data_IF_037945392386
#
_entry.id   IF_037945392386
#
_cell.length_a   1.000
_cell.length_b   1.000
_cell.length_c   1.000
_cell.angle_alpha   90.00
_cell.angle_beta   90.00
_cell.angle_gamma   90.00
#
_symmetry.space_group_name_H-M   'P 1'
#
loop_
_entity.id
_entity.type
_entity.pdbx_description
1 polymer ?
#
# COMPACT_ATOMS: atom_id res chain seq x y z
N UNK A 1 60.04 -2.87 -5.07
CA UNK A 1 58.65 -3.55 -5.52
C UNK A 1 57.72 -3.18 -4.68
N UNK A 2 56.61 -2.19 -4.73
CA UNK A 2 55.59 -2.00 -4.48
C UNK A 2 54.47 -2.90 -4.33
N UNK A 3 54.13 -3.12 -3.31
CA UNK A 3 52.54 -3.81 -3.30
C UNK A 3 51.23 -3.40 -3.44
N UNK A 4 50.96 -3.65 -4.56
CA UNK A 4 49.51 -2.91 -4.82
C UNK A 4 48.25 -3.67 -4.20
N UNK A 5 47.87 -3.96 -3.14
CA UNK A 5 46.81 -4.08 -2.70
C UNK A 5 45.61 -3.84 -3.61
N UNK A 6 44.64 -4.91 -4.02
CA UNK A 6 43.38 -4.68 -4.62
C UNK A 6 42.31 -5.60 -3.55
N UNK A 7 41.71 -4.40 -3.30
CA UNK A 7 40.27 -4.67 -2.00
C UNK A 7 39.30 -4.77 -3.42
N UNK A 8 38.66 -6.21 -3.41
CA UNK A 8 37.68 -6.59 -3.95
C UNK A 8 36.58 -6.54 -2.75
N UNK A 9 35.86 -5.39 -2.95
CA UNK A 9 34.43 -5.19 -2.17
C UNK A 9 33.56 -6.09 -2.52
N UNK A 10 33.23 -7.26 -2.34
CA UNK A 10 31.95 -8.10 -2.70
C UNK A 10 30.58 -7.79 -1.59
N UNK A 11 29.96 -7.37 -2.69
CA UNK A 11 28.72 -6.66 -2.73
C UNK A 11 27.72 -7.98 -2.33
N UNK A 12 27.56 -8.50 -1.07
CA UNK A 12 26.54 -9.24 -0.52
C UNK A 12 25.21 -8.52 -0.22
N UNK A 13 23.96 -9.26 -1.08
CA UNK A 13 23.21 -8.77 -1.07
C UNK A 13 22.54 -9.16 0.21
N UNK A 14 22.65 -8.06 0.97
CA UNK A 14 21.77 -8.63 2.81
C UNK A 14 20.38 -8.90 2.73
N UNK A 15 20.04 -10.07 2.46
CA UNK A 15 18.41 -10.20 2.58
C UNK A 15 18.32 -10.01 4.29
N UNK A 16 17.80 -8.86 4.59
CA UNK A 16 17.26 -8.46 6.36
C UNK A 16 15.97 -9.68 5.99
N UNK A 17 16.70 -10.25 6.97
CA UNK A 17 15.48 -11.16 7.61
C UNK A 17 14.46 -10.57 9.05
N UNK A 18 13.31 -10.42 8.43
CA UNK A 18 12.73 -9.62 9.80
C UNK A 18 12.29 -9.87 11.03
N UNK A 19 13.36 -10.30 12.02
CA UNK A 19 12.99 -10.81 13.31
C UNK A 19 12.97 -9.73 14.09
N UNK A 20 12.06 -8.31 13.23
CA UNK A 20 11.56 -7.26 14.18
C UNK A 20 9.93 -7.36 13.48
N UNK A 21 8.94 -7.32 15.01
CA UNK A 21 7.77 -6.90 15.11
C UNK A 21 7.52 -5.42 14.35
N UNK A 22 6.98 -5.71 13.40
CA UNK A 22 6.83 -4.28 12.81
C UNK A 22 6.10 -3.08 13.27
N UNK A 23 6.42 -2.39 13.66
CA UNK A 23 5.67 -1.17 14.29
C UNK A 23 5.77 -0.17 13.61
N UNK A 24 4.80 -0.08 11.97
CA UNK A 24 4.48 1.05 11.36
C UNK A 24 3.07 1.53 12.57
N UNK A 25 3.48 2.63 13.18
CA UNK A 25 2.68 3.51 13.87
C UNK A 25 2.53 5.01 12.77
N UNK A 26 2.09 4.65 11.63
CA UNK A 26 1.57 5.78 10.94
C UNK A 26 0.40 5.71 10.42
N UNK A 27 -0.43 6.41 10.88
CA UNK A 27 -2.21 6.17 10.84
C UNK A 27 -2.36 6.09 9.57
N UNK A 28 -2.07 5.23 8.77
CA UNK A 28 -2.89 5.57 7.44
C UNK A 28 -4.44 5.71 7.21
N UNK A 29 -5.16 6.03 8.01
CA UNK A 29 -6.92 6.12 8.41
C UNK A 29 -6.87 7.15 8.74
N UNK A 30 -7.78 8.25 7.83
CA UNK A 30 -8.39 9.07 8.19
C UNK A 30 -9.94 9.25 8.40
N UNK A 31 -10.68 8.01 8.23
CA UNK A 31 -12.20 7.73 8.64
C UNK A 31 -12.63 6.30 8.90
N UNK A 32 -13.62 6.41 9.94
CA UNK A 32 -14.51 5.21 10.25
C UNK A 32 -14.91 4.65 9.29
N UNK A 33 -15.11 5.03 8.26
CA UNK A 33 -15.68 4.42 6.69
C UNK A 33 -14.88 3.59 5.78
N UNK A 34 -13.48 3.67 6.31
CA UNK A 34 -12.24 3.07 5.49
C UNK A 34 -12.14 1.83 5.85
N UNK A 35 -12.01 0.52 5.05
CA UNK A 35 -11.73 -0.69 5.46
C UNK A 35 -10.33 -0.99 4.68
N UNK A 36 -9.19 -1.50 5.17
CA UNK A 36 -8.03 -1.73 4.30
C UNK A 36 -8.01 -3.16 4.46
N UNK A 37 -7.98 -3.97 3.42
CA UNK A 37 -8.11 -5.70 3.18
C UNK A 37 -6.81 -5.91 2.88
N UNK A 38 -5.88 -5.92 2.08
CA UNK A 38 -4.03 -6.04 2.19
C UNK A 38 -3.11 -4.80 2.03
N UNK A 39 -2.02 -5.69 1.77
CA UNK A 39 -1.11 -4.63 1.49
C UNK A 39 0.26 -5.44 1.11
N UNK A 40 1.06 -5.09 -0.29
CA UNK A 40 2.12 -5.60 -0.86
C UNK A 40 3.21 -4.53 -1.09
N UNK A 41 4.23 -5.40 -0.43
CA UNK A 41 5.14 -3.73 -0.87
C UNK A 41 6.28 -4.66 -1.85
N UNK A 42 6.99 -3.30 -2.38
CA UNK A 42 7.47 -3.50 -3.31
C UNK A 42 8.73 -3.28 -4.00
N UNK A 43 9.92 -4.30 -4.59
CA UNK A 43 11.47 -4.01 -4.82
C UNK A 43 11.73 -2.42 -4.62
N UNK A 44 11.13 -1.68 -5.03
CA UNK A 44 11.41 -0.18 -4.54
C UNK A 44 10.85 0.23 -3.43
N UNK A 45 10.39 -0.15 -2.70
CA UNK A 45 10.39 -0.18 -1.38
C UNK A 45 8.68 0.84 -1.08
N UNK A 46 8.21 0.89 -2.14
CA UNK A 46 6.79 1.57 -2.28
C UNK A 46 5.99 0.26 -1.92
N UNK A 47 4.51 0.44 -1.60
CA UNK A 47 3.76 -0.09 -1.26
C UNK A 47 2.25 0.00 -2.42
N UNK A 48 0.97 -1.07 -2.82
CA UNK A 48 -0.10 -1.60 -3.09
C UNK A 48 -0.66 -1.76 -1.56
N UNK A 49 -1.72 -0.83 -1.55
CA UNK A 49 -2.54 -1.23 -0.44
C UNK A 49 -4.01 -1.22 -1.30
N UNK A 50 -4.99 -1.94 -0.61
CA UNK A 50 -6.16 -2.56 -0.88
C UNK A 50 -7.36 -2.10 0.22
N UNK A 51 -8.45 -2.01 -0.08
CA UNK A 51 -10.03 -1.98 0.37
C UNK A 51 -10.31 -1.18 0.04
N UNK A 52 -11.72 -0.97 0.64
CA UNK A 52 -12.71 -0.60 -0.07
C UNK A 52 -13.42 1.04 1.30
N UNK A 53 -14.09 1.41 1.02
CA UNK A 53 -15.53 2.54 1.21
C UNK A 53 -16.60 1.70 1.71
N UNK A 54 -16.95 1.58 3.09
CA UNK A 54 -18.35 1.40 3.22
C UNK A 54 -19.19 2.99 2.79
N UNK A 55 -20.07 3.18 2.12
CA UNK A 55 -20.94 3.94 1.79
C UNK A 55 -22.49 4.32 2.79
N UNK A 56 -22.90 3.15 3.07
CA UNK A 56 -24.13 2.58 4.15
C UNK A 56 -23.86 1.19 4.92
N UNK A 57 -24.82 1.14 5.59
CA UNK A 57 -24.37 -0.03 6.44
C UNK A 57 -24.01 -1.21 6.69
N UNK A 58 -23.01 -1.27 5.40
CA UNK A 58 -22.25 -2.21 5.01
C UNK A 58 -22.43 -2.91 4.02
N UNK A 59 -23.63 -2.53 3.24
CA UNK A 59 -23.85 -3.73 2.09
C UNK A 59 -23.23 -2.75 0.36
N UNK A 60 -22.72 -1.54 0.50
CA UNK A 60 -22.24 -0.98 -0.36
C UNK A 60 -21.08 -0.58 -0.14
N UNK A 61 -19.69 -1.99 -0.98
CA UNK A 61 -19.13 -1.80 -0.78
C UNK A 61 -17.89 -0.38 -2.17
N UNK A 62 -17.47 0.65 -1.72
CA UNK A 62 -17.09 0.66 -2.90
C UNK A 62 -14.97 0.52 -2.87
N UNK A 63 -14.81 -0.78 -3.88
CA UNK A 63 -13.47 -0.94 -3.79
C UNK A 63 -12.43 0.29 -3.82
N UNK A 64 -10.81 0.26 -3.76
CA UNK A 64 -10.26 1.08 -3.91
C UNK A 64 -8.60 0.07 -4.03
N UNK A 65 -8.01 0.97 -4.47
CA UNK A 65 -6.31 0.57 -4.79
C UNK A 65 -5.33 2.18 -4.81
N UNK A 66 -4.87 1.65 -3.59
CA UNK A 66 -3.90 2.95 -3.03
C UNK A 66 -2.48 2.19 -3.54
N UNK A 67 -0.99 3.52 -3.59
CA UNK A 67 -0.10 3.58 -3.99
C UNK A 67 0.45 4.08 -3.34
N UNK A 68 1.27 4.20 -2.38
CA UNK A 68 2.41 4.72 -1.47
C UNK A 68 3.83 4.78 -2.03
N UNK A 69 4.34 5.35 -1.60
CA UNK A 69 6.02 5.56 -1.34
C UNK A 69 6.89 5.52 -1.02
N UNK A 70 7.94 4.87 -0.83
CA UNK A 70 8.81 4.54 -0.16
C UNK A 70 8.76 5.21 1.45
N UNK A 71 8.39 6.36 1.30
CA UNK A 71 8.57 7.05 2.44
C UNK A 71 6.88 7.22 3.09
N UNK A 72 6.14 6.44 2.76
CA UNK A 72 4.91 5.94 2.85
C UNK A 72 4.07 6.93 2.57
N UNK A 73 4.02 8.04 1.21
CA UNK A 73 2.95 9.35 1.34
C UNK A 73 2.06 8.37 -0.28
N UNK A 74 0.92 8.67 0.10
CA UNK A 74 -0.26 8.62 -0.95
C UNK A 74 0.69 9.26 -2.62
N UNK A 75 1.09 8.66 -3.28
CA UNK A 75 1.03 8.97 -4.70
C UNK A 75 0.08 8.52 -5.61
N UNK A 76 -0.95 7.37 -5.65
CA UNK A 76 -1.61 7.26 -6.54
C UNK A 76 -3.23 6.83 -5.47
N UNK A 77 -4.34 7.09 -5.75
CA UNK A 77 -5.33 6.07 -5.33
C UNK A 77 -6.09 6.37 -6.52
N UNK A 78 -6.89 4.90 -6.82
CA UNK A 78 -7.72 4.28 -7.60
C UNK A 78 -9.08 3.90 -7.37
N UNK A 79 -10.01 5.12 -7.32
CA UNK A 79 -11.93 4.12 -7.04
C UNK A 79 -12.41 3.55 -8.10
N UNK A 80 -12.68 2.24 -7.56
CA UNK A 80 -13.49 1.88 -8.92
C UNK A 80 -14.94 1.56 -8.28
N UNK A 81 -15.67 2.77 -8.79
CA UNK A 81 -17.19 2.59 -8.37
C UNK A 81 -17.84 1.43 -9.26
N UNK A 82 -18.70 1.20 -8.76
CA UNK A 82 -19.53 -0.35 -9.24
C UNK A 82 -20.42 0.53 -10.07
N UNK A 83 -20.98 0.34 -11.37
CA UNK A 83 -21.75 0.95 -12.43
C UNK A 83 -22.90 1.16 -11.35
N UNK A 84 -23.53 1.74 -10.64
CA UNK A 84 -24.66 1.88 -9.81
C UNK A 84 -25.39 2.18 -11.54
N UNK A 85 -26.46 1.23 -11.25
CA UNK A 85 -27.36 0.98 -12.49
C UNK A 85 -28.12 2.29 -12.42
N UNK A 86 -28.40 3.16 -13.86
CA UNK A 86 -29.05 4.47 -13.37
C UNK A 86 -30.27 4.58 -12.74
N UNK A 87 -30.96 3.38 -12.26
CA UNK A 87 -32.50 2.89 -11.76
C UNK A 87 -32.47 3.17 -10.30
N UNK A 88 -31.12 3.18 -9.84
CA UNK A 88 -30.92 3.02 -8.13
C UNK A 88 -30.64 4.11 -7.60
N UNK A 89 -30.70 5.33 -8.62
CA UNK A 89 -30.10 6.70 -8.41
C UNK A 89 -31.67 7.72 -7.91
N UNK A 90 -32.85 7.08 -8.87
CA UNK A 90 -34.11 8.02 -8.20
C UNK A 90 -34.83 6.91 -7.76
N UNK A 91 -34.76 6.89 -6.56
CA UNK A 91 -35.86 5.81 -5.62
C UNK A 91 -37.14 5.62 -5.91
N UNK A 92 -37.87 5.27 -6.09
CA UNK A 92 -39.27 4.67 -6.04
C UNK A 92 -39.88 5.20 -4.76
#
# INVERSE_FOLDING_TARGET
MKKLLFLFLISIPLKASAQGSFFLDQKVCDSSKVFYSDMVQRPDGSFFVCGYYNVDTGTHQIPFIIKLDASYHEVMRKVYHASMNREDQFGK
#
